data_IF_837779531421
#
_entry.id   IF_837779531421
#
_cell.length_a   1.000
_cell.length_b   1.000
_cell.length_c   1.000
_cell.angle_alpha   90.00
_cell.angle_beta   90.00
_cell.angle_gamma   90.00
#
_symmetry.space_group_name_H-M   'P 1'
#
loop_
_entity.id
_entity.type
_entity.pdbx_description
1 polymer ?
#
# COMPACT_ATOMS: atom_id res chain seq x y z
N UNK A 1 0.82 -10.92 -6.68
CA UNK A 1 1.50 -10.58 -7.70
C UNK A 1 1.48 -8.98 -8.76
N UNK A 2 -0.29 -8.89 -9.07
CA UNK A 2 -0.16 -7.84 -9.46
C UNK A 2 0.34 -6.36 -8.67
N UNK A 3 -0.57 -6.21 -7.53
CA UNK A 3 -0.19 -5.22 -6.74
C UNK A 3 1.18 -5.15 -6.55
N UNK A 4 1.91 -6.35 -5.86
CA UNK A 4 3.16 -6.03 -5.28
C UNK A 4 4.03 -5.09 -6.68
N UNK A 5 3.78 -5.98 -8.10
CA UNK A 5 4.53 -5.30 -9.17
C UNK A 5 4.46 -4.25 -9.40
N UNK A 6 3.27 -3.43 -9.04
CA UNK A 6 3.02 -2.03 -8.97
C UNK A 6 3.44 -1.17 -7.78
N UNK A 7 3.95 -1.69 -7.29
CA UNK A 7 4.35 -1.10 -5.76
C UNK A 7 3.32 -1.01 -4.91
N UNK A 8 1.95 -1.27 -5.11
CA UNK A 8 1.62 -1.01 -4.13
C UNK A 8 0.47 -1.80 -2.66
N UNK A 9 1.93 -2.83 -2.52
CA UNK A 9 1.85 -3.93 -1.59
C UNK A 9 2.89 -3.70 -1.38
N UNK A 10 3.83 -3.64 0.10
CA UNK A 10 4.93 -3.88 0.70
C UNK A 10 4.68 -5.41 1.52
N UNK A 11 6.06 -5.82 1.85
CA UNK A 11 6.42 -6.69 2.82
C UNK A 11 6.58 -6.47 4.41
N UNK A 12 6.08 -7.43 5.50
CA UNK A 12 6.58 -7.09 6.74
C UNK A 12 6.39 -8.26 7.56
N UNK A 13 7.10 -8.44 8.31
CA UNK A 13 7.15 -9.99 9.47
C UNK A 13 5.82 -10.08 9.51
N UNK A 14 5.25 -9.44 10.01
CA UNK A 14 3.71 -9.27 10.17
C UNK A 14 2.56 -9.84 8.96
N UNK A 15 2.98 -9.58 7.50
CA UNK A 15 2.35 -10.06 6.23
C UNK A 15 2.48 -8.78 5.28
N UNK A 16 1.35 -8.70 4.84
CA UNK A 16 1.47 -7.50 3.88
C UNK A 16 1.05 -6.40 3.67
N UNK A 17 1.31 -4.98 3.71
CA UNK A 17 1.32 -3.47 3.89
C UNK A 17 0.52 -3.21 2.71
N UNK A 18 -0.20 -1.72 2.98
CA UNK A 18 -0.88 -1.34 1.45
C UNK A 18 0.40 0.02 1.73
N UNK A 19 1.35 0.14 0.57
CA UNK A 19 2.24 1.35 0.15
C UNK A 19 1.34 3.01 0.37
N UNK A 20 2.60 3.87 0.44
CA UNK A 20 2.21 5.06 0.46
C UNK A 20 1.21 5.51 -1.54
N UNK A 21 1.89 4.74 -2.41
CA UNK A 21 1.54 4.52 -3.09
C UNK A 21 0.06 4.30 -3.47
N UNK A 22 -0.31 3.21 -2.51
CA UNK A 22 -1.67 2.46 -2.99
C UNK A 22 -2.57 3.45 -2.11
N UNK A 23 -1.89 4.28 -1.23
CA UNK A 23 -3.44 5.16 -0.85
C UNK A 23 -3.61 6.38 -1.59
N UNK A 24 -2.48 6.57 -2.43
CA UNK A 24 -2.68 7.55 -3.06
C UNK A 24 -3.48 7.49 -4.54
N UNK A 25 -3.33 6.30 -4.95
CA UNK A 25 -3.97 5.99 -6.07
C UNK A 25 -4.96 5.52 -5.61
N UNK A 26 -5.29 5.05 -4.92
CA UNK A 26 -7.22 4.93 -4.12
C UNK A 26 -7.52 6.59 -3.50
N UNK A 27 -6.88 7.66 -3.64
CA UNK A 27 -6.80 8.94 -3.08
C UNK A 27 -7.52 8.91 -1.37
N UNK A 28 -7.10 7.79 -0.68
CA UNK A 28 -7.22 7.81 0.63
C UNK A 28 -5.88 8.21 0.92
N UNK A 29 -6.52 9.65 2.14
CA UNK A 29 -5.51 10.07 2.71
C UNK A 29 -4.79 9.34 3.85
N UNK A 30 -3.47 9.21 3.80
CA UNK A 30 -2.85 8.46 4.53
C UNK A 30 -2.70 8.73 6.26
N UNK A 31 -3.47 9.62 6.56
CA UNK A 31 -3.61 10.49 8.01
C UNK A 31 -5.18 9.56 8.07
N UNK A 32 -4.82 8.58 8.96
CA UNK A 32 -6.10 8.19 10.09
C UNK A 32 -5.51 8.83 11.17
N UNK A 33 -6.07 10.02 11.28
CA UNK A 33 -6.60 10.89 13.09
C UNK A 33 -7.98 10.19 13.29
#
# INVERSE_FOLDING_TARGET
PYLMQLGFLGRTPRGRVATKLAYEHLGISQTGK
#
